data_IF_768903556246
#
_entry.id   IF_768903556246
#
_cell.length_a   1.000
_cell.length_b   1.000
_cell.length_c   1.000
_cell.angle_alpha   90.00
_cell.angle_beta   90.00
_cell.angle_gamma   90.00
#
_symmetry.space_group_name_H-M   'P 1'
#
loop_
_entity.id
_entity.type
_entity.pdbx_description
1 polymer ?
#
# COMPACT_ATOMS: atom_id res chain seq x y z
N UNK A 1 -0.50 29.92 3.58
CA UNK A 1 -0.74 28.51 2.71
C UNK A 1 -1.50 27.35 3.99
N UNK A 2 -2.69 27.50 4.00
CA UNK A 2 -3.06 26.54 4.85
C UNK A 2 -2.91 25.02 4.39
N UNK A 3 -1.74 23.92 4.81
CA UNK A 3 -0.91 22.45 4.96
C UNK A 3 -2.33 21.51 4.33
N UNK A 4 -1.45 20.97 3.08
CA UNK A 4 -2.60 20.07 2.04
C UNK A 4 -2.87 18.77 3.13
N UNK A 5 -4.36 18.49 3.22
CA UNK A 5 -4.99 17.75 3.58
C UNK A 5 -4.95 16.39 2.89
N UNK A 6 -4.79 15.28 3.46
CA UNK A 6 -4.77 13.98 2.66
C UNK A 6 -5.56 13.09 3.18
N UNK A 7 -6.71 11.78 2.81
CA UNK A 7 -6.78 10.68 3.41
C UNK A 7 -5.96 9.77 3.26
N UNK A 8 -5.77 9.16 4.59
CA UNK A 8 -4.35 8.02 4.84
C UNK A 8 -5.41 6.91 4.71
N UNK A 9 -4.57 6.10 3.95
CA UNK A 9 -4.88 4.63 4.20
C UNK A 9 -3.60 3.66 4.22
N UNK A 10 -3.78 2.90 5.80
CA UNK A 10 -3.57 1.60 5.57
C UNK A 10 -3.65 0.35 5.07
N UNK A 11 -2.48 0.11 4.24
CA UNK A 11 -3.02 -1.11 3.31
C UNK A 11 -1.39 -2.36 3.63
N UNK A 12 -2.83 -3.60 3.45
CA UNK A 12 -1.57 -4.51 4.11
C UNK A 12 -1.82 -5.21 2.69
N UNK A 13 -0.52 -5.98 2.69
CA UNK A 13 -0.41 -7.00 1.20
C UNK A 13 0.18 -8.05 1.69
N UNK A 14 0.17 -9.44 0.57
CA UNK A 14 0.72 -10.52 0.96
C UNK A 14 1.27 -10.54 -0.71
N UNK A 15 2.12 -11.83 -0.58
CA UNK A 15 3.03 -12.09 -1.50
C UNK A 15 4.02 -13.56 -1.02
N UNK A 16 3.77 -14.43 -2.20
CA UNK A 16 5.24 -15.52 -2.45
C UNK A 16 6.55 -15.12 -2.86
N UNK A 17 7.20 -15.17 -1.88
CA UNK A 17 8.74 -14.82 -2.56
C UNK A 17 9.76 -15.68 -3.40
N UNK A 18 9.84 -15.64 -4.21
CA UNK A 18 9.99 -17.03 -5.34
C UNK A 18 11.44 -17.07 -5.51
N UNK A 19 11.83 -15.97 -4.43
CA UNK A 19 13.38 -16.03 -3.91
C UNK A 19 13.90 -16.62 -2.24
N UNK A 20 13.06 -16.97 -1.99
CA UNK A 20 12.72 -17.14 -1.17
C UNK A 20 12.19 -18.93 -0.39
N UNK A 21 12.40 -19.60 -1.26
CA UNK A 21 11.77 -20.92 -1.51
C UNK A 21 10.25 -21.16 -1.48
N UNK A 22 9.48 -19.86 -1.66
CA UNK A 22 8.48 -19.74 -2.30
C UNK A 22 7.28 -18.98 -0.95
N UNK A 23 8.20 -19.02 -0.07
CA UNK A 23 7.44 -18.27 1.94
C UNK A 23 6.93 -17.15 1.25
N UNK A 24 5.58 -17.37 2.25
CA UNK A 24 4.61 -16.37 2.01
C UNK A 24 5.16 -15.25 3.20
N UNK A 25 5.28 -14.07 2.39
CA UNK A 25 5.31 -12.75 3.06
C UNK A 25 4.54 -11.60 3.25
N UNK A 26 4.46 -10.90 4.37
CA UNK A 26 3.28 -9.69 3.68
C UNK A 26 4.19 -8.02 4.76
N UNK A 27 3.68 -7.25 4.08
CA UNK A 27 4.29 -6.29 4.31
C UNK A 27 3.10 -5.39 4.56
N UNK A 28 3.26 -3.81 5.01
CA UNK A 28 1.94 -2.39 4.82
C UNK A 28 2.31 -1.30 4.02
N UNK A 29 1.69 -0.55 3.77
CA UNK A 29 1.95 0.45 3.29
C UNK A 29 1.14 1.71 4.24
N UNK A 30 1.83 2.97 4.11
CA UNK A 30 0.74 3.95 4.41
C UNK A 30 0.70 4.84 2.97
N UNK A 31 -0.56 4.76 2.62
CA UNK A 31 -1.04 5.56 1.64
C UNK A 31 -1.77 7.04 1.50
N UNK A 32 -0.99 8.16 1.60
CA UNK A 32 -1.57 9.36 1.32
C UNK A 32 -2.92 9.57 -0.25
N UNK A 33 -3.95 10.15 -0.19
CA UNK A 33 -4.58 9.88 -1.34
C UNK A 33 -5.78 11.53 -0.69
N UNK A 34 -5.41 12.02 -1.97
CA UNK A 34 -5.88 13.64 -2.39
C UNK A 34 -7.79 13.48 -2.17
N UNK A 35 -8.13 12.47 -2.92
CA UNK A 35 -9.42 11.87 -2.97
C UNK A 35 -9.90 10.81 -1.67
N UNK A 36 -10.85 10.66 -0.90
CA UNK A 36 -11.79 9.49 -0.31
C UNK A 36 -11.52 8.38 -1.18
N UNK A 37 -10.97 7.33 -0.79
CA UNK A 37 -11.16 5.72 -1.61
C UNK A 37 -12.95 5.63 -2.17
N UNK A 38 -13.25 5.45 -2.95
CA UNK A 38 -15.02 5.03 -2.94
C UNK A 38 -14.64 3.25 -2.53
N UNK A 39 -15.74 2.47 -2.44
CA UNK A 39 -16.25 1.27 -3.00
C UNK A 39 -14.78 0.27 -3.67
N UNK A 40 -13.78 0.21 -3.36
CA UNK A 40 -12.76 -0.47 -4.10
C UNK A 40 -12.93 -1.73 -4.90
N UNK A 41 -13.33 -1.18 -6.31
CA UNK A 41 -13.15 -1.59 -7.30
C UNK A 41 -12.51 -2.91 -7.94
N UNK A 42 -12.16 -4.13 -8.61
CA UNK A 42 -11.44 -4.88 -8.97
C UNK A 42 -10.19 -4.19 -9.92
N UNK A 43 -10.38 -3.23 -10.36
CA UNK A 43 -9.75 -1.94 -11.09
C UNK A 43 -8.57 -1.78 -10.04
N UNK A 44 -9.68 -1.09 -9.14
CA UNK A 44 -8.81 -0.38 -8.42
C UNK A 44 -7.79 -1.41 -6.78
N UNK A 45 -8.20 -2.29 -7.10
CA UNK A 45 -7.29 -2.85 -6.71
C UNK A 45 -6.29 -3.45 -7.36
N UNK A 46 -6.24 -3.78 -8.66
CA UNK A 46 -4.95 -3.71 -9.45
C UNK A 46 -3.96 -2.72 -9.40
N UNK A 47 -4.52 -1.66 -9.25
CA UNK A 47 -3.82 -0.25 -9.57
C UNK A 47 -2.90 -0.14 -7.47
N UNK A 48 -3.50 -0.73 -6.69
CA UNK A 48 -2.87 -0.64 -5.36
C UNK A 48 -1.94 -2.06 -5.10
N UNK A 49 -2.37 -3.22 -6.21
CA UNK A 49 -1.42 -3.94 -6.00
C UNK A 49 0.14 -3.50 -6.92
N UNK A 50 -0.31 -3.19 -8.16
CA UNK A 50 0.92 -2.13 -8.65
C UNK A 50 1.51 -1.15 -7.59
N UNK A 51 1.21 -0.69 -6.87
CA UNK A 51 2.31 0.26 -5.76
C UNK A 51 2.28 -0.27 -4.91
N UNK A 52 2.29 -1.62 -4.44
CA UNK A 52 3.01 -2.60 -3.93
C UNK A 52 3.93 -2.91 -3.99
N UNK A 53 3.53 -3.56 -5.19
CA UNK A 53 4.53 -3.78 -5.92
C UNK A 53 5.95 -3.20 -6.23
N UNK A 54 5.71 -1.73 -6.90
CA UNK A 54 6.69 -0.64 -6.50
C UNK A 54 7.49 -0.57 -5.81
N UNK A 55 6.44 -0.51 -5.02
CA UNK A 55 7.22 -0.46 -3.17
C UNK A 55 8.43 -1.67 -2.97
N UNK A 56 7.89 -2.63 -3.03
CA UNK A 56 8.82 -3.94 -2.72
C UNK A 56 10.19 -3.38 -3.82
N UNK A 57 9.97 -3.31 -4.54
CA UNK A 57 11.19 -3.08 -5.49
C UNK A 57 12.14 -1.79 -5.64
N UNK A 58 11.74 -1.23 -4.54
CA UNK A 58 12.28 -0.12 -3.67
C UNK A 58 12.91 -0.35 -2.72
N UNK A 59 11.90 -1.40 -1.70
CA UNK A 59 12.71 -1.19 -0.32
C UNK A 59 13.64 -2.92 -0.14
N UNK A 60 13.15 -3.43 -0.87
CA UNK A 60 14.16 -5.09 -0.77
C UNK A 60 13.91 -5.54 -2.52
N UNK A 61 14.61 -4.73 -3.40
CA UNK A 61 14.98 -5.11 -4.81
C UNK A 61 15.50 -6.63 -4.75
N UNK A 62 15.74 -7.51 -3.79
CA UNK A 62 15.95 -8.81 -4.01
C UNK A 62 15.09 -9.78 -3.63
N UNK A 63 14.07 -9.28 -3.63
CA UNK A 63 12.77 -10.22 -3.28
C UNK A 63 12.13 -9.85 -4.73
N UNK A 64 11.34 -11.25 -5.05
CA UNK A 64 10.96 -12.25 -6.56
C UNK A 64 9.25 -11.82 -5.76
N UNK A 65 8.38 -10.90 -6.02
CA UNK A 65 6.68 -11.07 -5.48
C UNK A 65 6.17 -12.15 -6.61
N UNK A 66 5.72 -13.03 -6.26
CA UNK A 66 4.58 -13.96 -7.00
C UNK A 66 3.45 -13.87 -6.38
N UNK A 67 2.54 -13.60 -7.08
CA UNK A 67 1.08 -14.01 -6.35
C UNK A 67 0.97 -12.15 -5.10
N UNK A 68 1.29 -11.09 -5.59
CA UNK A 68 0.87 -10.16 -4.85
C UNK A 68 -0.45 -9.10 -4.88
N UNK A 69 -0.82 -9.37 -3.73
CA UNK A 69 -2.51 -8.62 -3.74
C UNK A 69 -2.38 -8.48 -2.18
N UNK A 70 -3.25 -7.05 -2.27
CA UNK A 70 -3.68 -6.56 -1.01
C UNK A 70 -4.77 -7.12 0.30
N UNK A 71 -4.78 -7.50 1.15
CA UNK A 71 -5.33 -8.22 1.87
C UNK A 71 -6.20 -7.66 2.91
N UNK A 72 -5.88 -5.75 3.02
CA UNK A 72 -7.07 -5.11 3.69
C UNK A 72 -6.74 -3.84 3.47
N UNK A 73 -7.38 -2.93 3.37
CA UNK A 73 -7.74 -1.57 3.12
C UNK A 73 -8.04 -0.29 4.66
N UNK A 74 -7.05 -0.39 4.96
CA UNK A 74 -7.81 0.84 6.49
C UNK A 74 -7.81 1.89 6.37
N UNK A 75 -9.09 2.96 6.33
CA UNK A 75 -8.90 4.29 6.68
C UNK A 75 -8.45 4.88 7.59
N UNK A 76 -7.60 5.32 7.57
CA UNK A 76 -6.52 6.40 8.92
C UNK A 76 -7.23 8.05 9.51
N UNK A 77 -8.11 8.50 8.45
CA UNK A 77 -8.70 9.71 8.34
C UNK A 77 -7.93 10.84 7.42
N UNK A 78 -8.22 11.85 8.04
CA UNK A 78 -8.52 13.13 6.91
C UNK A 78 -7.16 13.83 7.55
N UNK A 79 -5.99 13.90 7.16
CA UNK A 79 -5.01 14.97 8.39
C UNK A 79 -3.79 15.03 7.16
N UNK A 80 -2.95 16.09 7.96
CA UNK A 80 -2.11 16.74 7.08
C UNK A 80 -0.92 15.66 7.33
N UNK A 81 0.61 15.66 6.36
CA UNK A 81 1.61 14.69 6.65
C UNK A 81 2.17 14.70 8.07
N UNK A 82 2.06 16.05 8.76
CA UNK A 82 2.66 16.68 9.50
C UNK A 82 2.02 15.64 10.67
N UNK A 83 0.51 16.31 11.00
CA UNK A 83 -0.18 15.34 11.72
C UNK A 83 -0.46 13.64 11.79
N UNK A 84 0.16 13.51 10.52
CA UNK A 84 -0.04 11.68 10.69
C UNK A 84 1.38 11.17 10.89
N UNK A 85 2.90 11.98 11.14
CA UNK A 85 4.01 11.63 11.84
C UNK A 85 4.22 11.97 13.03
N UNK A 86 3.19 12.50 13.51
CA UNK A 86 3.22 13.26 14.92
C UNK A 86 3.27 12.20 16.00
#
# INVERSE_FOLDING_TARGET
MSEQKYHWYLIGYTFNDASNNGNTRSFNIQLPLESFLPPVSKTKLNELNAIGAEWIKKSDPSTQPVNLFAMSICYLGEMTQAEFNA
#
